data_IF_279163299582
#
_entry.id   IF_279163299582
#
_cell.length_a   1.000
_cell.length_b   1.000
_cell.length_c   1.000
_cell.angle_alpha   90.00
_cell.angle_beta   90.00
_cell.angle_gamma   90.00
#
_symmetry.space_group_name_H-M   'P 1'
#
loop_
_entity.id
_entity.type
_entity.pdbx_description
1 polymer ?
#
# COMPACT_ATOMS: atom_id res chain seq x y z
N UNK A 1 46.09 3.05 -62.28
CA UNK A 1 45.17 4.04 -61.75
C UNK A 1 44.53 3.06 -61.17
N UNK A 2 44.51 3.07 -59.47
CA UNK A 2 43.77 2.52 -58.51
C UNK A 2 42.78 2.93 -57.70
N UNK A 3 41.72 3.09 -58.21
CA UNK A 3 40.77 4.08 -57.77
C UNK A 3 40.45 3.23 -56.31
N UNK A 4 40.51 4.01 -55.13
CA UNK A 4 40.33 3.27 -53.62
C UNK A 4 38.97 3.99 -52.88
N UNK A 5 37.85 3.39 -53.29
CA UNK A 5 37.00 3.56 -52.26
C UNK A 5 37.08 3.15 -51.34
N UNK A 6 36.96 4.08 -50.55
CA UNK A 6 36.75 4.23 -48.52
C UNK A 6 35.10 3.88 -48.82
N UNK A 7 34.90 2.81 -48.50
CA UNK A 7 33.27 2.89 -47.49
C UNK A 7 33.10 3.52 -46.22
N UNK A 8 33.18 4.39 -46.06
CA UNK A 8 32.54 5.16 -44.58
C UNK A 8 31.10 4.24 -44.17
N UNK A 9 31.10 3.51 -42.98
CA UNK A 9 30.24 2.67 -42.62
C UNK A 9 29.74 3.69 -41.61
N UNK A 10 29.14 4.26 -41.62
CA UNK A 10 28.39 4.70 -40.35
C UNK A 10 27.69 3.70 -39.25
N UNK A 11 28.34 3.20 -38.06
CA UNK A 11 27.28 2.61 -36.87
C UNK A 11 26.65 3.93 -36.76
N UNK A 12 25.42 3.47 -36.81
CA UNK A 12 24.41 4.51 -36.03
C UNK A 12 24.43 3.41 -34.93
N UNK A 13 24.89 4.25 -33.49
CA UNK A 13 24.15 3.98 -32.38
C UNK A 13 23.03 3.89 -32.08
N UNK A 14 22.17 2.95 -32.56
CA UNK A 14 20.50 3.21 -31.62
C UNK A 14 21.30 2.94 -29.50
N UNK A 15 21.01 3.92 -29.45
CA UNK A 15 20.79 4.17 -27.95
C UNK A 15 19.69 3.88 -27.58
N UNK A 16 19.17 2.57 -27.10
CA UNK A 16 18.23 2.35 -26.38
C UNK A 16 17.73 3.01 -25.03
N UNK A 17 17.11 4.28 -24.93
CA UNK A 17 16.88 4.51 -23.83
C UNK A 17 16.05 3.80 -23.07
N UNK A 18 16.61 3.45 -22.68
CA UNK A 18 15.30 2.70 -21.60
C UNK A 18 14.83 3.77 -20.47
N UNK A 19 13.73 4.41 -21.14
CA UNK A 19 12.91 5.72 -20.07
C UNK A 19 12.72 4.44 -18.80
N UNK A 20 13.13 4.33 -17.87
CA UNK A 20 12.80 3.98 -16.46
C UNK A 20 11.49 4.66 -16.37
N UNK A 21 10.11 4.41 -16.71
CA UNK A 21 8.84 4.84 -16.08
C UNK A 21 8.92 4.63 -14.53
N UNK A 22 9.54 5.17 -13.56
CA UNK A 22 9.43 5.74 -12.36
C UNK A 22 8.15 6.53 -12.60
N UNK A 23 6.80 5.62 -12.13
CA UNK A 23 5.39 5.58 -12.01
C UNK A 23 5.79 6.16 -10.84
N UNK A 24 5.69 7.54 -10.93
CA UNK A 24 4.53 8.33 -9.49
C UNK A 24 3.88 7.52 -8.98
N UNK A 25 3.76 6.97 -8.08
CA UNK A 25 2.86 6.26 -7.02
C UNK A 25 1.64 7.21 -6.85
N UNK A 26 0.30 7.01 -7.98
CA UNK A 26 -0.79 7.87 -7.44
C UNK A 26 -1.11 7.75 -6.44
N UNK A 27 -1.83 8.38 -5.33
CA UNK A 27 -2.74 8.66 -4.74
C UNK A 27 -3.98 8.03 -4.49
N UNK A 28 -4.08 7.21 -3.95
CA UNK A 28 -5.61 6.43 -4.08
C UNK A 28 -6.47 6.24 -3.03
N UNK A 29 -7.50 6.32 -2.65
CA UNK A 29 -8.39 5.74 -1.69
C UNK A 29 -9.25 4.59 -1.49
N UNK A 30 -9.13 4.02 -0.68
CA UNK A 30 -9.32 2.22 -0.13
C UNK A 30 -10.12 2.49 0.96
N UNK A 31 -11.08 1.90 0.61
CA UNK A 31 -12.42 1.50 1.46
C UNK A 31 -12.91 0.55 2.05
N UNK A 32 -12.41 0.64 3.75
CA UNK A 32 -12.38 -0.82 3.95
C UNK A 32 -12.46 -1.10 6.07
N UNK A 33 -12.24 -1.53 6.52
CA UNK A 33 -12.15 -1.49 8.39
C UNK A 33 -10.74 -2.13 8.42
N UNK A 34 -9.65 -1.21 9.43
CA UNK A 34 -9.15 -1.36 10.48
C UNK A 34 -8.90 -2.74 10.71
N UNK A 35 -7.96 -3.43 10.81
CA UNK A 35 -7.56 -4.74 11.70
C UNK A 35 -6.13 -4.56 11.55
N UNK A 36 -5.62 -5.70 12.82
CA UNK A 36 -4.21 -6.39 12.65
C UNK A 36 -4.20 -7.37 11.76
N UNK A 37 -2.98 -7.10 10.77
CA UNK A 37 -2.99 -7.99 9.87
C UNK A 37 -2.80 -9.89 9.82
N UNK A 38 -2.43 -10.21 11.38
CA UNK A 38 -2.42 -11.57 11.53
C UNK A 38 -4.25 -12.00 11.69
N UNK A 39 -4.95 -10.71 12.16
CA UNK A 39 -6.28 -11.32 12.30
C UNK A 39 -6.73 -11.63 10.73
N UNK A 40 -6.18 -10.58 10.06
CA UNK A 40 -6.74 -10.14 8.74
C UNK A 40 -6.16 -11.73 7.73
N UNK A 41 -5.13 -12.14 7.59
CA UNK A 41 -5.08 -13.13 7.08
C UNK A 41 -5.47 -14.39 7.22
N UNK A 42 -5.17 -14.71 9.16
CA UNK A 42 -5.78 -15.78 9.44
C UNK A 42 -7.39 -16.61 9.11
N UNK A 43 -7.97 -15.07 8.31
CA UNK A 43 -9.77 -15.83 8.28
C UNK A 43 -10.50 -16.23 9.80
N UNK A 44 -9.92 -16.21 11.20
CA UNK A 44 -10.69 -17.37 12.10
C UNK A 44 -11.69 -16.35 12.91
N UNK A 45 -11.35 -14.87 12.72
CA UNK A 45 -12.32 -13.89 13.15
C UNK A 45 -13.22 -12.74 12.53
N UNK A 46 -14.49 -13.45 12.54
CA UNK A 46 -15.70 -12.59 12.30
C UNK A 46 -15.01 -11.07 12.23
N UNK A 47 -14.90 -10.50 10.74
CA UNK A 47 -14.66 -8.85 11.28
C UNK A 47 -15.62 -7.70 11.77
N UNK A 48 -16.85 -8.41 11.70
CA UNK A 48 -18.03 -7.69 11.69
C UNK A 48 -17.67 -7.42 13.68
N UNK A 49 -17.47 -8.42 14.27
CA UNK A 49 -17.97 -8.41 15.88
C UNK A 49 -16.90 -7.69 17.01
N UNK A 50 -17.83 -7.07 17.29
CA UNK A 50 -17.08 -6.08 18.55
C UNK A 50 -15.94 -6.97 19.22
N UNK A 51 -15.50 -8.22 19.71
CA UNK A 51 -14.42 -8.63 20.16
C UNK A 51 -13.29 -8.58 19.12
N UNK A 52 -13.53 -8.44 17.83
CA UNK A 52 -12.66 -8.10 16.55
C UNK A 52 -12.34 -6.84 16.99
N UNK A 53 -12.33 -6.14 17.39
CA UNK A 53 -11.87 -4.77 17.52
C UNK A 53 -11.60 -4.28 18.86
N UNK A 54 -11.72 -4.94 20.04
CA UNK A 54 -10.98 -5.09 21.44
C UNK A 54 -10.06 -5.90 21.16
N UNK A 55 -9.67 -6.95 20.08
CA UNK A 55 -8.57 -7.59 19.88
C UNK A 55 -7.15 -6.82 18.99
N UNK A 56 -7.73 -6.12 17.97
CA UNK A 56 -7.24 -5.04 17.29
C UNK A 56 -7.00 -4.07 17.70
N UNK A 57 -7.57 -3.69 18.64
CA UNK A 57 -7.12 -2.16 19.73
C UNK A 57 -5.65 -2.83 20.63
N UNK A 58 -5.70 -3.89 20.80
CA UNK A 58 -4.97 -4.66 22.05
C UNK A 58 -3.67 -4.96 21.44
N UNK A 59 -3.67 -5.31 19.82
CA UNK A 59 -2.64 -5.72 19.15
C UNK A 59 -2.35 -4.36 18.77
N UNK A 60 -2.76 -3.43 18.39
CA UNK A 60 -2.35 -1.90 17.80
C UNK A 60 -1.53 -1.59 18.84
N UNK A 61 -1.92 -1.66 20.29
CA UNK A 61 -1.18 -0.59 21.42
C UNK A 61 0.49 -1.45 21.87
N UNK A 62 0.40 -2.74 21.06
CA UNK A 62 1.44 -3.62 21.32
C UNK A 62 2.43 -3.26 20.10
N UNK A 63 1.85 -2.05 19.09
CA UNK A 63 2.91 -2.11 18.22
C UNK A 63 2.72 -2.98 17.17
N UNK A 64 1.93 -4.12 16.84
CA UNK A 64 2.05 -4.64 15.65
C UNK A 64 0.90 -4.10 14.54
N UNK A 65 1.40 -4.75 13.24
CA UNK A 65 1.28 -4.00 11.91
C UNK A 65 0.24 -4.19 12.02
N UNK A 66 -0.57 -2.64 11.15
CA UNK A 66 -2.24 -2.80 11.08
C UNK A 66 -2.18 -3.15 9.52
N UNK A 67 -3.55 -3.15 9.66
CA UNK A 67 -3.77 -3.02 7.41
C UNK A 67 -5.31 -2.69 7.86
N UNK A 68 -6.00 -1.96 6.51
CA UNK A 68 -7.23 -1.95 5.98
C UNK A 68 -7.74 -3.14 5.12
N UNK A 69 -8.41 -3.76 5.59
CA UNK A 69 -9.60 -4.71 4.77
C UNK A 69 -10.15 -4.27 4.38
N UNK A 70 -10.06 -4.12 2.85
CA UNK A 70 -11.08 -4.00 1.82
C UNK A 70 -11.51 -5.11 0.98
N UNK A 71 -12.81 -4.55 0.57
CA UNK A 71 -13.50 -5.89 0.08
C UNK A 71 -12.73 -6.24 -1.07
N UNK A 72 -11.52 -6.13 -2.01
CA UNK A 72 -10.87 -6.68 -3.04
C UNK A 72 -9.25 -7.09 -2.12
N UNK A 73 -9.02 -6.52 -1.08
CA UNK A 73 -7.42 -6.86 -0.80
C UNK A 73 -7.42 -6.45 0.46
N UNK A 74 -5.72 -6.95 1.19
CA UNK A 74 -5.73 -6.23 2.51
C UNK A 74 -4.24 -5.04 2.12
N UNK A 75 -4.57 -3.75 3.05
CA UNK A 75 -3.45 -3.43 2.78
C UNK A 75 -2.50 -3.04 3.67
N UNK A 76 -1.48 -3.04 4.13
CA UNK A 76 -1.14 -3.11 5.04
C UNK A 76 -0.45 -1.60 5.44
N UNK A 77 -0.69 -0.95 6.54
CA UNK A 77 -0.45 0.38 6.86
C UNK A 77 0.66 0.54 6.87
N UNK A 78 1.52 1.63 6.20
CA UNK A 78 2.60 1.84 6.42
C UNK A 78 3.24 3.42 6.33
N UNK A 79 4.15 3.89 7.00
CA UNK A 79 4.35 5.49 7.21
C UNK A 79 4.02 5.97 8.50
N UNK A 80 4.07 7.05 8.79
CA UNK A 80 3.56 8.21 9.60
C UNK A 80 2.24 7.36 10.79
N UNK A 81 1.86 6.77 9.86
CA UNK A 81 0.20 6.20 10.70
C UNK A 81 0.85 5.11 11.25
N UNK A 82 2.06 4.11 11.02
CA UNK A 82 2.22 2.70 11.61
C UNK A 82 3.22 3.28 12.37
N UNK A 83 3.73 4.33 12.87
CA UNK A 83 4.38 4.98 13.97
C UNK A 83 4.41 4.92 15.12
N UNK A 84 4.71 4.99 16.24
CA UNK A 84 4.24 5.31 17.45
C UNK A 84 3.42 4.24 18.24
N UNK A 85 4.00 2.95 17.97
CA UNK A 85 2.37 1.55 18.32
C UNK A 85 1.13 2.05 17.77
N UNK A 86 1.01 2.58 16.49
CA UNK A 86 -0.43 2.92 16.06
C UNK A 86 -0.97 3.82 16.47
N UNK A 87 -0.96 4.89 17.24
CA UNK A 87 -1.59 5.53 18.33
C UNK A 87 -2.04 6.16 17.27
N UNK A 88 -2.39 6.81 16.52
CA UNK A 88 -2.45 7.40 15.16
C UNK A 88 -3.78 6.65 14.64
N UNK A 89 -3.62 5.27 14.33
CA UNK A 89 -4.81 4.48 13.77
C UNK A 89 -6.02 4.04 14.99
N UNK A 90 -5.58 3.96 16.11
CA UNK A 90 -6.37 3.49 17.05
C UNK A 90 -7.44 3.82 17.18
N UNK A 91 -7.85 5.45 17.60
CA UNK A 91 -9.18 5.70 17.17
C UNK A 91 -9.91 5.27 16.15
N UNK A 92 -9.54 5.06 15.27
CA UNK A 92 -10.31 4.59 14.14
C UNK A 92 -10.94 3.08 13.75
N UNK A 93 -10.64 2.10 14.46
CA UNK A 93 -10.65 0.64 14.85
C UNK A 93 -12.13 0.23 14.98
N UNK A 94 -12.68 -0.34 14.82
CA UNK A 94 -14.45 -0.78 14.60
C UNK A 94 -14.98 -0.04 13.22
N UNK A 95 -14.84 1.24 13.06
CA UNK A 95 -15.04 2.36 11.60
C UNK A 95 -14.65 1.96 10.83
N UNK A 96 -15.97 2.31 9.69
CA UNK A 96 -15.65 2.24 8.01
C UNK A 96 -14.57 3.25 7.71
N UNK A 97 -14.00 3.68 6.53
CA UNK A 97 -12.75 4.23 7.20
C UNK A 97 -12.44 4.08 5.00
N UNK A 98 -12.71 5.40 5.01
CA UNK A 98 -12.10 5.91 3.73
C UNK A 98 -10.44 6.22 4.13
N UNK A 99 -9.24 5.44 3.81
CA UNK A 99 -8.06 5.77 3.85
C UNK A 99 -7.63 6.01 2.67
N UNK A 100 -7.14 7.38 2.82
CA UNK A 100 -5.74 8.21 1.39
C UNK A 100 -4.58 7.84 1.39
N UNK A 101 -4.07 7.46 0.43
CA UNK A 101 -2.73 6.97 0.32
C UNK A 101 -1.60 6.27 -1.08
N UNK A 102 -0.93 6.18 -0.67
CA UNK A 102 -0.18 5.43 -1.72
C UNK A 102 0.31 4.36 -2.19
N UNK A 103 -0.17 3.14 -2.85
CA UNK A 103 -0.58 2.21 -3.01
C UNK A 103 0.91 1.33 -3.58
N UNK A 104 1.43 0.35 -3.02
CA UNK A 104 2.60 -0.23 -3.70
C UNK A 104 2.69 -1.62 -3.28
N UNK A 105 2.68 -2.36 -4.29
CA UNK A 105 3.02 -3.60 -3.91
C UNK A 105 3.71 -4.54 -4.02
N UNK A 106 4.50 -5.39 -3.12
CA UNK A 106 5.99 -5.80 -2.82
C UNK A 106 5.55 -7.61 -2.06
N UNK A 107 6.18 -8.42 -3.17
CA UNK A 107 6.30 -9.43 -2.48
C UNK A 107 4.95 -10.68 -2.64
N UNK A 108 3.54 -9.82 -3.55
CA UNK A 108 2.75 -9.97 -3.69
C UNK A 108 1.86 -9.48 -2.61
N UNK A 109 2.25 -8.39 -1.59
CA UNK A 109 1.66 -7.84 -0.72
C UNK A 109 1.32 -6.72 -0.72
N UNK A 110 0.17 -5.95 -0.58
CA UNK A 110 0.22 -4.60 -1.12
C UNK A 110 0.12 -3.78 0.66
N UNK A 111 0.58 -2.79 0.17
CA UNK A 111 1.47 -1.60 0.88
C UNK A 111 0.05 -0.29 0.98
N UNK A 112 0.36 0.37 1.63
CA UNK A 112 -0.80 1.53 1.85
C UNK A 112 0.07 2.56 2.60
N UNK A 113 0.86 3.99 2.13
CA UNK A 113 1.18 4.61 2.94
C UNK A 113 0.33 5.91 3.11
N UNK A 114 0.01 5.92 4.06
CA UNK A 114 -1.35 6.50 4.34
C UNK A 114 -0.87 8.01 4.28
N UNK A 115 -1.72 8.84 3.56
CA UNK A 115 -1.54 10.38 3.86
C UNK A 115 -3.11 11.11 4.88
N UNK A 116 -4.25 10.52 4.61
CA UNK A 116 -5.23 10.84 5.59
C UNK A 116 -6.04 9.55 5.74
N UNK A 117 -6.86 9.61 7.12
CA UNK A 117 -8.00 8.50 7.09
C UNK A 117 -8.98 9.53 7.53
N UNK A 118 -10.22 9.03 7.10
CA UNK A 118 -11.62 9.84 7.71
C UNK A 118 -12.72 8.40 7.87
N UNK A 119 -13.59 8.82 8.43
CA UNK A 119 -14.81 7.90 8.67
C UNK A 119 -15.82 7.80 7.99
N UNK A 120 -16.21 6.97 7.65
CA UNK A 120 -17.53 6.71 6.76
C UNK A 120 -18.54 6.90 7.17
N UNK A 121 -19.55 7.60 7.51
CA UNK A 121 -20.61 7.37 8.26
C UNK A 121 -21.87 6.96 7.33
N UNK A 122 -22.04 5.80 7.74
CA UNK A 122 -23.29 4.85 7.03
C UNK A 122 -24.32 6.32 7.60
N UNK A 123 -25.20 6.42 6.37
CA UNK A 123 -26.34 7.35 6.45
C UNK A 123 -28.04 6.27 6.96
#
# INVERSE_FOLDING_TARGET
MKKLVVGLTAFAFVGLVFASHVRAAAETTVMGKLKDVKCATDGKDDPSGADGDACATACAKRGETMAIVAKDAVYIITGKYAEDKNEKVIPFIGKELAVKGTVTEKEGKKMIDVSSIAEVKKK
#
